data_IF_903469143730
#
_entry.id   IF_903469143730
#
_cell.length_a   1.000
_cell.length_b   1.000
_cell.length_c   1.000
_cell.angle_alpha   90.00
_cell.angle_beta   90.00
_cell.angle_gamma   90.00
#
_symmetry.space_group_name_H-M   'P 1'
#
loop_
_entity.id
_entity.type
_entity.pdbx_description
1 polymer ?
#
# COMPACT_ATOMS: atom_id res chain seq x y z
N UNK A 1 17.17 9.49 -7.98
CA UNK A 1 16.17 8.89 -7.17
C UNK A 1 16.70 7.91 -6.23
N UNK A 2 16.52 7.44 -5.10
CA UNK A 2 16.79 6.56 -4.25
C UNK A 2 15.38 6.29 -3.63
N UNK A 3 14.67 5.64 -3.53
CA UNK A 3 13.33 4.98 -2.97
C UNK A 3 13.70 4.52 -1.95
N UNK A 4 13.15 4.38 -0.35
CA UNK A 4 13.82 3.20 0.43
C UNK A 4 11.79 2.98 0.90
N UNK A 5 11.55 1.65 1.00
CA UNK A 5 10.32 1.49 1.92
C UNK A 5 10.70 1.11 3.06
N UNK A 6 9.83 1.45 3.88
CA UNK A 6 9.79 0.93 5.38
C UNK A 6 8.32 0.18 5.63
N UNK A 7 8.25 -1.29 6.54
CA UNK A 7 6.96 -1.32 6.68
C UNK A 7 6.66 -1.99 8.14
N UNK A 8 5.91 -1.33 8.97
CA UNK A 8 5.89 -1.16 10.27
C UNK A 8 4.33 -2.05 10.54
N UNK A 9 4.83 -3.38 11.16
CA UNK A 9 2.85 -4.12 11.63
C UNK A 9 2.54 -4.08 13.05
N UNK A 10 1.95 -3.64 13.36
CA UNK A 10 1.39 -3.72 15.00
C UNK A 10 -0.08 -5.33 14.96
N UNK A 11 0.06 -6.60 15.92
CA UNK A 11 -0.93 -6.87 15.98
C UNK A 11 -1.01 -6.68 17.42
N UNK A 12 -2.13 -6.76 18.15
CA UNK A 12 -2.58 -6.48 19.18
C UNK A 12 -3.20 -7.80 19.57
N UNK A 13 -3.30 -8.45 20.89
CA UNK A 13 -3.98 -9.78 21.42
C UNK A 13 -5.14 -8.94 21.91
N UNK A 14 -6.42 -9.55 21.55
CA UNK A 14 -7.87 -9.02 22.06
C UNK A 14 -7.91 -9.59 23.40
N UNK A 15 -7.23 -10.92 24.02
CA UNK A 15 -7.18 -11.45 25.21
C UNK A 15 -6.36 -11.07 26.50
N UNK A 16 -5.13 -11.07 26.09
CA UNK A 16 -4.35 -10.51 26.61
C UNK A 16 -3.90 -8.79 26.22
N UNK A 17 -4.06 -7.96 25.64
CA UNK A 17 -3.73 -6.40 25.23
C UNK A 17 -2.26 -6.67 24.89
N UNK A 18 -1.64 -7.63 24.67
CA UNK A 18 -0.27 -7.82 24.47
C UNK A 18 0.03 -7.16 22.90
N UNK A 19 0.67 -5.93 22.77
CA UNK A 19 1.38 -5.44 21.24
C UNK A 19 2.69 -6.34 20.75
N UNK A 20 2.52 -7.53 19.43
CA UNK A 20 3.52 -7.27 18.79
C UNK A 20 3.92 -6.21 17.79
N UNK A 21 5.14 -6.00 17.36
CA UNK A 21 5.51 -4.80 16.64
C UNK A 21 6.75 -5.72 15.68
N UNK A 22 6.43 -6.05 13.85
CA UNK A 22 6.98 -6.56 13.32
C UNK A 22 7.46 -5.49 12.62
N UNK A 23 8.40 -5.06 12.19
CA UNK A 23 9.32 -4.08 11.30
C UNK A 23 10.15 -4.53 10.28
N UNK A 24 10.02 -4.48 8.92
CA UNK A 24 11.17 -4.75 7.53
C UNK A 24 11.53 -3.50 6.83
N UNK A 25 12.60 -3.53 6.14
CA UNK A 25 12.71 -2.87 4.88
C UNK A 25 12.32 -3.00 3.71
N UNK A 26 11.47 -2.68 2.81
CA UNK A 26 10.74 -2.86 1.81
C UNK A 26 11.27 -3.01 1.10
N UNK A 27 11.63 -4.13 0.27
CA UNK A 27 11.85 -4.12 -1.50
C UNK A 27 10.83 -3.10 -2.38
N UNK A 28 12.30 -2.72 -3.33
CA UNK A 28 11.22 -2.13 -4.23
C UNK A 28 11.62 -2.70 -5.42
N UNK A 29 10.64 -3.03 -5.92
CA UNK A 29 10.69 -4.00 -7.21
C UNK A 29 10.69 -3.33 -8.47
N UNK A 30 10.84 -3.59 -9.40
CA UNK A 30 11.23 -3.11 -11.26
C UNK A 30 10.26 -2.57 -11.26
N UNK A 31 8.76 -2.93 -10.98
CA UNK A 31 7.87 -2.01 -10.84
C UNK A 31 7.77 -0.67 -11.16
N UNK A 32 8.23 -0.24 -9.79
CA UNK A 32 8.13 1.43 -9.89
C UNK A 32 9.35 1.88 -10.74
N UNK A 33 10.47 1.11 -11.14
CA UNK A 33 11.06 1.91 -11.77
C UNK A 33 10.35 2.13 -13.72
N UNK A 34 10.00 0.71 -14.02
CA UNK A 34 9.11 0.68 -15.10
C UNK A 34 8.15 1.68 -15.54
N UNK A 35 7.34 2.50 -13.97
CA UNK A 35 6.10 3.07 -13.94
C UNK A 35 6.95 4.33 -13.78
N UNK A 36 8.07 5.11 -13.68
CA UNK A 36 8.93 6.08 -13.84
C UNK A 36 9.51 6.30 -15.40
N UNK A 37 10.24 5.43 -15.33
CA UNK A 37 11.01 5.70 -16.16
C UNK A 37 11.40 5.02 -17.89
N UNK A 38 10.02 4.08 -18.03
CA UNK A 38 9.76 3.66 -19.21
C UNK A 38 8.21 4.16 -19.59
N UNK A 39 7.15 3.83 -19.66
CA UNK A 39 6.36 4.10 -20.26
C UNK A 39 5.47 5.06 -19.74
N UNK A 40 6.35 5.44 -18.25
CA UNK A 40 5.69 6.07 -16.97
C UNK A 40 5.83 7.24 -17.54
N UNK A 41 6.29 8.13 -18.41
CA UNK A 41 6.53 9.30 -18.90
C UNK A 41 5.23 9.54 -19.53
N UNK A 42 4.99 8.42 -20.43
CA UNK A 42 3.52 8.85 -21.53
C UNK A 42 2.84 8.36 -20.61
N UNK A 43 2.48 7.45 -20.01
CA UNK A 43 1.59 7.06 -19.45
C UNK A 43 0.58 7.77 -18.20
N UNK A 44 1.87 8.72 -17.72
CA UNK A 44 1.65 9.80 -16.42
C UNK A 44 1.34 10.63 -17.13
N UNK A 45 1.48 11.25 -17.97
CA UNK A 45 1.06 12.33 -18.89
C UNK A 45 -0.19 11.85 -19.48
N UNK A 46 -0.45 11.05 -20.16
CA UNK A 46 -1.97 10.33 -20.33
C UNK A 46 -2.69 9.75 -19.57
N UNK A 47 -2.73 9.81 -18.30
CA UNK A 47 -3.45 9.53 -16.67
C UNK A 47 -3.87 11.40 -16.69
N UNK A 48 -3.24 11.80 -16.51
CA UNK A 48 -3.07 13.46 -16.00
C UNK A 48 -4.14 14.30 -17.32
N UNK A 49 -3.40 13.83 -18.55
CA UNK A 49 -4.96 14.83 -19.25
C UNK A 49 -6.32 13.81 -19.40
N UNK A 50 -6.04 12.53 -18.74
CA UNK A 50 -7.67 11.67 -19.23
C UNK A 50 -8.23 12.65 -18.16
N UNK A 51 -8.29 12.78 -16.92
CA UNK A 51 -8.84 12.78 -15.90
C UNK A 51 -9.79 14.76 -16.25
N UNK A 52 -9.31 15.25 -17.37
CA UNK A 52 -9.77 16.54 -17.20
C UNK A 52 -10.65 17.59 -16.11
N UNK A 53 -10.03 17.44 -15.09
CA UNK A 53 -10.32 17.53 -13.68
C UNK A 53 -8.83 18.75 -13.39
N UNK A 54 -9.66 20.16 -13.19
CA UNK A 54 -9.09 21.06 -12.84
C UNK A 54 -8.49 21.01 -11.22
N UNK A 55 -8.77 20.40 -10.19
CA UNK A 55 -8.06 19.75 -8.87
C UNK A 55 -7.19 19.82 -8.80
N UNK A 56 -6.27 19.41 -9.66
CA UNK A 56 -4.73 18.67 -10.05
C UNK A 56 -3.85 19.99 -9.49
N UNK A 57 -4.18 20.84 -8.77
CA UNK A 57 -2.81 22.03 -7.67
C UNK A 57 -2.35 20.89 -6.72
N UNK A 58 -2.57 20.13 -6.19
CA UNK A 58 -2.17 18.80 -5.58
C UNK A 58 -1.84 17.56 -5.97
N UNK A 59 -1.06 17.57 -7.44
CA UNK A 59 -1.04 16.86 -8.16
C UNK A 59 0.09 15.66 -7.67
N UNK A 60 1.11 15.89 -7.27
CA UNK A 60 2.19 15.42 -6.71
C UNK A 60 1.41 14.31 -5.33
N UNK A 61 0.78 14.60 -4.76
CA UNK A 61 0.10 14.07 -3.66
C UNK A 61 -0.76 12.89 -4.38
N UNK A 62 -1.23 13.10 -5.08
CA UNK A 62 -2.51 12.32 -6.00
C UNK A 62 -1.45 11.19 -6.60
N UNK A 63 -0.70 11.52 -7.20
CA UNK A 63 0.04 10.74 -8.14
C UNK A 63 0.94 9.38 -6.95
N UNK A 64 1.20 9.24 -5.90
CA UNK A 64 1.62 8.80 -5.54
C UNK A 64 0.36 8.07 -4.30
N UNK A 65 -0.78 8.12 -4.20
CA UNK A 65 -1.48 7.35 -3.93
C UNK A 65 -2.40 6.47 -4.87
N UNK A 66 -2.26 6.94 -6.06
CA UNK A 66 -2.75 6.32 -7.09
C UNK A 66 -1.79 5.11 -7.70
N UNK A 67 -0.93 5.27 -7.22
CA UNK A 67 0.23 3.98 -7.71
C UNK A 67 0.74 3.10 -6.43
N UNK A 68 0.67 3.28 -5.21
CA UNK A 68 0.91 2.93 -4.24
C UNK A 68 -0.15 2.93 -2.84
N UNK A 69 -1.28 3.67 -3.43
CA UNK A 69 -1.97 3.35 -1.62
C UNK A 69 -2.77 2.27 -1.70
N UNK A 70 -2.54 1.73 -2.59
CA UNK A 70 -3.25 -0.03 -2.52
C UNK A 70 -2.49 -0.76 -1.35
N UNK A 71 -2.97 -1.12 0.10
CA UNK A 71 -2.19 -2.54 1.11
C UNK A 71 -3.11 -3.73 0.13
N UNK A 72 -2.05 -4.90 0.64
CA UNK A 72 -2.45 -6.25 0.30
C UNK A 72 -1.29 -6.99 1.83
N UNK A 73 -2.28 -7.82 2.19
CA UNK A 73 -1.52 -8.45 3.01
C UNK A 73 -1.73 -9.90 2.16
N UNK A 74 -0.60 -10.97 2.95
CA UNK A 74 -0.24 -12.24 2.19
C UNK A 74 0.10 -13.50 3.05
N UNK A 75 -0.66 -14.54 3.47
CA UNK A 75 -0.20 -15.40 3.93
C UNK A 75 0.82 -16.33 3.19
N UNK A 76 1.62 -15.75 2.43
CA UNK A 76 2.64 -16.21 1.48
C UNK A 76 3.82 -15.58 1.54
N UNK A 77 5.07 -15.70 1.75
CA UNK A 77 6.44 -15.22 1.34
C UNK A 77 6.44 -14.17 0.24
N UNK A 78 6.61 -13.50 -0.90
CA UNK A 78 6.97 -13.05 -1.40
C UNK A 78 8.07 -13.33 -1.81
N UNK A 79 8.97 -13.09 -2.80
CA UNK A 79 9.81 -13.12 -4.04
C UNK A 79 10.39 -12.05 -3.15
N UNK A 80 11.73 -12.06 -2.32
CA UNK A 80 13.14 -11.28 -2.46
C UNK A 80 13.95 -10.71 -3.56
N UNK A 81 13.48 -10.82 -4.67
CA UNK A 81 13.87 -10.18 -6.06
C UNK A 81 13.48 -9.05 -6.57
N UNK A 82 14.00 -7.82 -7.31
CA UNK A 82 13.53 -7.04 -7.51
C UNK A 82 12.91 -7.13 -8.98
N UNK A 83 12.43 -8.06 -9.66
CA UNK A 83 11.97 -8.41 -10.57
C UNK A 83 10.64 -9.20 -10.39
N UNK A 84 10.37 -9.51 -9.04
CA UNK A 84 9.21 -10.50 -8.45
C UNK A 84 8.03 -9.07 -8.75
N UNK A 85 7.44 -9.52 -9.93
CA UNK A 85 6.38 -8.01 -9.68
C UNK A 85 4.98 -8.97 -9.74
N UNK A 86 4.92 -10.13 -9.34
CA UNK A 86 3.02 -10.67 -8.65
C UNK A 86 3.37 -11.80 -7.54
N UNK A 87 2.79 -11.78 -6.95
CA UNK A 87 2.32 -12.94 -6.29
C UNK A 87 2.07 -14.22 -7.11
N UNK A 88 2.99 -15.43 -6.25
CA UNK A 88 2.50 -16.61 -6.34
C UNK A 88 0.93 -16.53 -6.67
N UNK A 89 0.60 -18.09 -7.33
CA UNK A 89 -0.69 -18.16 -8.01
C UNK A 89 -1.49 -18.56 -6.71
N UNK A 90 -0.93 -19.20 -5.81
CA UNK A 90 -1.05 -20.23 -4.49
C UNK A 90 -1.54 -19.59 -3.25
N UNK A 91 -0.63 -18.02 -3.61
CA UNK A 91 -0.26 -16.53 -2.28
C UNK A 91 -2.33 -16.31 -2.12
N UNK A 92 -2.64 -16.37 -0.50
CA UNK A 92 -3.87 -16.17 -0.76
C UNK A 92 -3.83 -14.86 -0.03
N UNK A 93 -4.71 -13.85 0.13
CA UNK A 93 -5.24 -12.68 0.16
C UNK A 93 -6.10 -12.32 1.27
N UNK A 94 -5.08 -12.08 2.31
CA UNK A 94 -5.44 -11.96 4.10
C UNK A 94 -6.16 -10.75 4.52
N UNK A 95 -5.93 -9.71 3.88
CA UNK A 95 -6.54 -8.25 4.41
C UNK A 95 -5.89 -7.51 2.87
N UNK A 96 -7.00 -6.60 2.60
CA UNK A 96 -7.05 -5.21 1.77
C UNK A 96 -6.99 -4.03 2.12
N UNK A 97 -6.84 -3.14 2.03
CA UNK A 97 -7.34 -1.43 2.59
C UNK A 97 -6.61 -0.43 1.42
N UNK A 98 -7.52 0.73 1.23
CA UNK A 98 -6.58 1.13 0.18
C UNK A 98 -6.51 2.62 0.91
N UNK A 99 -5.58 3.80 0.51
CA UNK A 99 -5.16 5.04 1.53
C UNK A 99 -6.01 6.20 1.46
N UNK A 100 -7.36 5.74 1.05
CA UNK A 100 -8.06 7.21 0.90
C UNK A 100 -9.47 6.50 1.45
N UNK A 101 -9.31 5.23 1.49
CA UNK A 101 -11.02 4.70 2.22
C UNK A 101 -11.06 3.49 3.40
N UNK A 102 -12.43 5.14 4.13
CA UNK A 102 -12.29 4.65 5.31
C UNK A 102 -13.49 3.58 5.25
N UNK A 103 -13.22 2.25 5.80
CA UNK A 103 -14.26 1.18 5.68
C UNK A 103 -15.15 1.16 6.21
N UNK A 104 -16.45 1.30 5.92
CA UNK A 104 -17.70 1.34 6.51
C UNK A 104 -18.32 -0.40 6.63
N UNK A 105 -17.52 -1.33 5.91
CA UNK A 105 -18.68 -2.55 5.60
C UNK A 105 -17.84 -3.76 6.58
N UNK A 106 -18.74 -4.46 6.56
CA UNK A 106 -18.26 -5.95 7.61
C UNK A 106 -17.74 -6.34 7.16
N UNK A 107 -17.00 -6.25 6.11
CA UNK A 107 -16.00 -7.67 5.35
C UNK A 107 -14.80 -7.76 5.69
N UNK A 108 -14.80 -9.12 6.32
CA UNK A 108 -13.61 -9.77 6.88
C UNK A 108 -12.26 -9.66 6.13
N UNK A 109 -12.03 -9.21 4.94
CA UNK A 109 -10.86 -8.85 4.77
C UNK A 109 -10.50 -7.43 4.28
N UNK A 110 -11.60 -6.77 4.56
CA UNK A 110 -11.07 -5.36 4.24
C UNK A 110 -10.85 -4.03 5.18
N UNK A 111 -9.59 -3.84 5.56
CA UNK A 111 -9.20 -2.93 5.93
C UNK A 111 -9.72 -1.53 5.93
N UNK A 112 -9.56 -0.28 6.71
CA UNK A 112 -9.25 1.44 6.38
C UNK A 112 -8.27 2.00 6.76
N UNK A 113 -8.29 2.97 5.61
CA UNK A 113 -7.21 4.17 5.86
C UNK A 113 -7.55 4.63 7.32
N UNK A 114 -6.60 5.01 8.13
CA UNK A 114 -6.52 5.96 9.15
C UNK A 114 -5.79 6.96 8.74
N UNK A 115 -6.73 8.02 8.09
CA UNK A 115 -6.49 9.53 7.31
C UNK A 115 -5.96 10.49 8.38
N UNK A 116 -6.04 10.22 9.88
CA UNK A 116 -5.14 11.40 10.60
C UNK A 116 -4.06 10.78 10.86
N UNK A 117 -3.31 9.53 10.87
CA UNK A 117 -1.77 9.35 11.04
C UNK A 117 -1.22 8.98 9.30
N UNK A 118 -2.00 8.83 8.52
CA UNK A 118 -1.15 8.84 7.27
C UNK A 118 -1.07 10.52 6.74
N UNK A 119 0.07 10.66 6.80
CA UNK A 119 0.68 11.87 6.12
C UNK A 119 1.52 11.75 5.39
N UNK A 120 1.77 12.95 4.44
CA UNK A 120 2.91 13.31 2.83
C UNK A 120 3.38 14.70 3.61
N UNK A 121 5.12 14.29 3.33
CA UNK A 121 5.61 15.58 3.65
C UNK A 121 6.73 15.50 2.21
N UNK A 122 5.99 16.69 1.51
CA UNK A 122 6.41 17.11 0.21
C UNK A 122 8.48 17.46 0.43
N UNK A 123 8.12 17.85 1.72
CA UNK A 123 9.77 18.77 1.89
C UNK A 123 10.57 17.40 2.15
N UNK A 124 10.17 16.95 2.94
CA UNK A 124 11.30 15.57 3.43
C UNK A 124 11.06 14.65 2.29
N UNK A 125 10.25 14.57 1.42
CA UNK A 125 10.13 13.59 0.64
C UNK A 125 9.56 12.21 0.85
N UNK A 126 8.65 11.83 2.23
CA UNK A 126 8.38 11.17 2.42
C UNK A 126 6.87 10.82 2.58
N UNK A 127 6.41 10.08 2.43
CA UNK A 127 5.24 9.62 2.49
C UNK A 127 5.00 8.17 3.46
N UNK A 128 3.75 8.42 4.33
CA UNK A 128 3.36 7.56 5.48
C UNK A 128 1.77 7.38 5.25
N UNK A 129 1.52 6.02 4.74
CA UNK A 129 0.08 4.93 4.70
C UNK A 129 -0.07 4.72 6.06
N UNK A 130 -1.08 4.75 6.60
CA UNK A 130 -1.72 3.88 7.93
C UNK A 130 -2.92 3.35 7.54
N UNK A 131 -2.53 2.40 7.65
CA UNK A 131 -4.22 0.83 7.74
C UNK A 131 -4.44 0.63 8.96
N UNK A 132 -5.64 0.33 9.20
CA UNK A 132 -6.17 -0.57 10.72
C UNK A 132 -7.50 -1.41 9.96
N UNK A 133 -6.81 -2.37 10.92
CA UNK A 133 -8.04 -4.17 10.70
C UNK A 133 -8.85 -3.89 11.95
N UNK A 134 -9.71 -3.77 11.79
CA UNK A 134 -10.70 -4.33 12.86
C UNK A 134 -10.42 -5.82 13.58
N UNK A 135 -11.24 -6.07 14.45
CA UNK A 135 -10.67 -7.67 15.16
C UNK A 135 -10.98 -8.18 14.47
N UNK A 136 -12.18 -8.58 13.59
CA UNK A 136 -12.80 -9.18 12.96
C UNK A 136 -12.22 -9.39 11.37
N UNK A 137 -11.48 -8.61 11.11
CA UNK A 137 -10.80 -8.11 9.66
C UNK A 137 -9.05 -8.52 9.32
N UNK A 138 -8.80 -9.20 8.60
CA UNK A 138 -7.56 -9.96 8.08
C UNK A 138 -6.87 -11.03 9.38
N UNK A 139 -8.10 -11.34 9.54
CA UNK A 139 -7.84 -12.70 10.39
C UNK A 139 -6.90 -13.79 9.46
N UNK A 140 -5.62 -13.98 10.27
CA UNK A 140 -5.06 -15.22 9.35
C UNK A 140 -3.37 -15.13 9.61
N UNK A 141 -2.54 -15.69 9.22
CA UNK A 141 -0.79 -15.76 8.87
C UNK A 141 -0.96 -14.50 8.24
N UNK A 142 -0.05 -13.67 8.75
CA UNK A 142 0.56 -12.76 7.00
C UNK A 142 1.98 -12.96 7.70
N UNK A 143 2.80 -13.36 6.43
CA UNK A 143 3.81 -13.74 5.75
C UNK A 143 4.55 -12.43 4.63
N UNK A 144 3.70 -11.36 4.29
CA UNK A 144 3.94 -10.37 3.48
C UNK A 144 2.85 -9.27 3.28
N UNK A 145 4.02 -8.24 3.54
CA UNK A 145 3.02 -6.69 3.12
C UNK A 145 3.15 -6.33 2.17
N UNK A 146 2.41 -5.62 1.04
CA UNK A 146 2.70 -5.35 -0.32
C UNK A 146 1.88 -4.24 -0.55
N UNK A 147 2.68 -3.12 -1.26
CA UNK A 147 1.86 -1.65 -1.70
C UNK A 147 1.31 -1.98 -2.98
N UNK A 148 0.31 -1.69 -3.63
CA UNK A 148 0.00 -1.90 -4.91
C UNK A 148 -0.99 -0.63 -5.41
N UNK A 149 -1.16 -0.60 -6.46
CA UNK A 149 -2.48 0.39 -7.10
C UNK A 149 -3.67 0.19 -6.30
N UNK A 150 -4.08 1.37 -5.65
CA UNK A 150 -5.52 1.44 -4.99
C UNK A 150 -6.49 -0.01 -5.71
N UNK A 151 -6.39 0.14 -6.68
CA UNK A 151 -7.48 -0.37 -7.48
C UNK A 151 -7.14 -1.97 -7.72
N UNK A 152 -6.21 -2.31 -7.35
CA UNK A 152 -5.78 -3.79 -6.87
C UNK A 152 -5.72 -4.22 -5.42
N UNK A 153 -6.28 -3.11 -4.17
CA UNK A 153 -6.43 -3.65 -2.96
C UNK A 153 -7.62 -3.71 -2.49
#
# INVERSE_FOLDING_TARGET
MKLHGHARLELTDMHTGEVEVVESDNLITNAVSDIFNGYGGSLNKAMLLWRGDTGYTDAPKDLVSMFYGGLLLYDTALGAEPGTLFAPAAAGVVGTARCNVVNTTKNTTRGSANLTETNIDPAGGVVSYVYEFATNQANGIIRSVCLTHPMGA
#
